data_IF_041759299026
#
_entry.id   IF_041759299026
#
_cell.length_a   1.000
_cell.length_b   1.000
_cell.length_c   1.000
_cell.angle_alpha   90.00
_cell.angle_beta   90.00
_cell.angle_gamma   90.00
#
_symmetry.space_group_name_H-M   'P 1'
#
loop_
_entity.id
_entity.type
_entity.pdbx_description
1 polymer ?
#
# COMPACT_ATOMS: atom_id res chain seq x y z
N UNK A 1 -12.96 47.41 -11.24
CA UNK A 1 -14.07 47.05 -11.01
C UNK A 1 -14.52 46.33 -12.47
N UNK A 2 -15.69 45.18 -12.91
CA UNK A 2 -16.32 44.21 -13.66
C UNK A 2 -15.46 43.10 -14.18
N UNK A 3 -16.10 42.06 -13.41
CA UNK A 3 -17.35 41.69 -12.89
C UNK A 3 -17.33 40.21 -12.16
N UNK A 4 -17.17 40.01 -11.44
CA UNK A 4 -17.59 38.90 -10.57
C UNK A 4 -19.66 38.89 -11.21
N UNK A 5 -19.52 37.68 -11.70
CA UNK A 5 -20.76 37.03 -11.51
C UNK A 5 -20.90 36.80 -10.57
N UNK A 6 -21.83 37.12 -9.76
CA UNK A 6 -22.51 37.36 -8.53
C UNK A 6 -23.87 37.79 -8.50
N UNK A 7 -24.57 36.55 -8.37
CA UNK A 7 -26.11 36.21 -8.05
C UNK A 7 -26.42 36.07 -6.58
N UNK A 8 -26.71 37.58 -5.92
CA UNK A 8 -26.97 37.60 -4.49
C UNK A 8 -27.76 36.60 -4.59
N UNK A 9 -27.99 35.68 -3.79
CA UNK A 9 -29.26 35.22 -2.91
C UNK A 9 -28.92 34.56 -1.89
N UNK A 10 -30.05 34.67 -1.15
CA UNK A 10 -30.09 34.71 0.65
C UNK A 10 -29.30 33.24 1.00
N UNK A 11 -28.30 32.65 1.58
CA UNK A 11 -27.89 31.56 2.01
C UNK A 11 -26.68 31.41 1.14
N UNK A 12 -25.67 32.38 1.27
CA UNK A 12 -23.96 31.42 1.01
C UNK A 12 -24.23 31.69 -0.66
N UNK A 13 -22.75 32.11 -0.89
CA UNK A 13 -22.39 32.10 -2.58
C UNK A 13 -22.37 30.93 -2.85
N UNK A 14 -22.91 30.46 -4.19
CA UNK A 14 -22.72 29.29 -4.99
C UNK A 14 -21.38 29.21 -6.08
N UNK A 15 -20.19 28.33 -5.16
CA UNK A 15 -19.09 28.09 -5.57
C UNK A 15 -18.69 27.14 -7.18
N UNK A 16 -17.87 26.95 -7.43
CA UNK A 16 -17.66 25.80 -8.57
C UNK A 16 -16.11 25.48 -9.14
N UNK A 17 -15.80 24.32 -8.70
CA UNK A 17 -14.53 23.36 -9.02
C UNK A 17 -13.90 23.79 -10.44
N UNK A 18 -12.66 23.51 -10.53
CA UNK A 18 -12.26 23.64 -11.26
C UNK A 18 -12.02 22.50 -12.54
N UNK A 19 -12.10 22.61 -13.89
CA UNK A 19 -11.64 21.16 -14.46
C UNK A 19 -10.17 20.60 -14.45
N UNK A 20 -10.45 19.20 -14.42
CA UNK A 20 -9.19 18.31 -14.05
C UNK A 20 -8.35 18.39 -15.09
N UNK A 21 -7.09 18.33 -14.20
CA UNK A 21 -5.84 18.21 -14.49
C UNK A 21 -5.48 16.96 -14.90
N UNK A 22 -5.27 16.51 -15.92
CA UNK A 22 -5.43 15.49 -16.71
C UNK A 22 -4.71 15.11 -18.24
N UNK A 23 -4.53 13.77 -18.50
CA UNK A 23 -4.12 13.29 -19.87
C UNK A 23 -3.88 12.03 -20.09
N UNK A 24 -3.34 11.86 -21.05
CA UNK A 24 -3.40 9.97 -21.47
C UNK A 24 -2.63 9.54 -20.78
N UNK A 25 -1.07 9.90 -20.49
CA UNK A 25 -0.16 9.47 -19.30
C UNK A 25 -0.26 9.44 -17.81
N UNK A 26 -1.66 9.84 -17.13
CA UNK A 26 -2.14 10.07 -15.99
C UNK A 26 -1.89 8.66 -15.45
N UNK A 27 -1.78 8.25 -14.50
CA UNK A 27 -1.96 6.66 -13.96
C UNK A 27 -1.69 7.01 -12.45
N UNK A 28 -2.47 8.00 -12.03
CA UNK A 28 -2.58 7.94 -10.40
C UNK A 28 -3.55 9.28 -10.55
N UNK A 29 -4.94 9.49 -9.85
CA UNK A 29 -5.57 10.97 -9.43
C UNK A 29 -5.72 11.06 -8.41
N UNK A 30 -5.43 12.04 -7.66
CA UNK A 30 -5.21 12.36 -6.63
C UNK A 30 -6.79 13.41 -6.52
N UNK A 31 -7.92 12.93 -5.44
CA UNK A 31 -8.96 14.08 -5.46
C UNK A 31 -8.94 14.99 -4.13
N UNK A 32 -9.29 16.09 -4.51
CA UNK A 32 -9.90 16.61 -3.30
C UNK A 32 -11.10 17.04 -2.82
N UNK A 33 -11.35 18.12 -1.90
CA UNK A 33 -12.68 18.08 -1.67
C UNK A 33 -13.63 19.19 -2.62
N UNK A 34 -13.20 20.55 -2.11
CA UNK A 34 -13.71 21.83 -2.67
C UNK A 34 -12.61 22.66 -2.52
N UNK A 35 -12.12 22.94 -3.80
CA UNK A 35 -11.22 24.26 -3.57
C UNK A 35 -11.36 25.85 -2.30
N UNK A 36 -10.49 25.84 -1.49
CA UNK A 36 -10.70 26.95 -0.71
C UNK A 36 -10.33 28.41 -1.76
N UNK A 37 -11.06 29.30 -0.64
CA UNK A 37 -11.21 30.84 -1.19
C UNK A 37 -10.32 30.76 -1.86
N UNK A 38 -8.93 31.02 -1.51
CA UNK A 38 -7.80 31.34 -2.05
C UNK A 38 -7.19 30.97 -3.33
N UNK A 39 -7.47 29.13 -3.35
CA UNK A 39 -7.58 28.75 -4.90
C UNK A 39 -8.45 29.38 -5.65
N UNK A 40 -9.77 29.72 -5.19
CA UNK A 40 -10.65 29.65 -6.28
C UNK A 40 -10.68 31.82 -6.46
N UNK A 41 -10.65 32.25 -5.92
CA UNK A 41 -9.87 33.82 -6.15
C UNK A 41 -8.51 33.63 -7.15
N UNK A 42 -7.73 33.00 -7.10
CA UNK A 42 -6.34 32.92 -7.47
C UNK A 42 -6.69 31.48 -9.24
N UNK A 43 -7.77 30.90 -9.18
CA UNK A 43 -7.89 29.92 -10.09
C UNK A 43 -6.70 29.09 -9.94
N UNK A 44 -6.29 28.86 -9.07
CA UNK A 44 -4.96 27.91 -8.75
C UNK A 44 -5.31 26.96 -7.56
N UNK A 45 -5.15 25.60 -8.32
CA UNK A 45 -5.16 24.76 -7.06
C UNK A 45 -4.19 24.77 -6.12
N UNK A 46 -4.70 24.54 -4.80
CA UNK A 46 -3.73 24.98 -3.70
C UNK A 46 -3.34 26.04 -3.51
N UNK A 47 -3.79 27.02 -3.57
CA UNK A 47 -2.80 28.24 -3.74
C UNK A 47 -2.81 28.46 -2.46
N UNK A 48 -3.11 28.18 -1.25
CA UNK A 48 -3.08 28.95 0.01
C UNK A 48 -1.84 28.74 0.56
N UNK A 49 -0.62 29.82 0.92
CA UNK A 49 0.66 29.38 0.92
C UNK A 49 1.05 28.57 2.18
N UNK A 50 -0.04 28.24 2.76
CA UNK A 50 0.13 27.35 4.30
C UNK A 50 -0.47 26.07 4.01
N UNK A 51 -1.02 25.88 2.43
CA UNK A 51 -1.30 24.45 2.36
C UNK A 51 0.04 23.70 1.60
N UNK A 52 -0.11 22.71 2.25
CA UNK A 52 1.21 21.68 1.81
C UNK A 52 0.88 20.84 0.61
N UNK A 53 0.17 21.17 0.16
CA UNK A 53 0.01 19.85 -1.50
C UNK A 53 1.29 20.18 -2.40
N UNK A 54 1.57 21.18 -3.04
CA UNK A 54 3.18 21.32 -3.34
C UNK A 54 4.35 20.84 -2.91
N UNK A 55 4.48 21.59 -1.43
CA UNK A 55 5.59 20.90 -0.87
C UNK A 55 5.64 19.53 -0.51
N UNK A 56 4.75 18.73 -0.58
CA UNK A 56 4.47 17.44 0.00
C UNK A 56 4.59 16.77 -1.44
N UNK A 57 4.04 17.38 -2.76
CA UNK A 57 4.07 16.46 -3.89
C UNK A 57 5.29 16.38 -4.63
N UNK A 58 6.09 17.72 -4.17
CA UNK A 58 7.53 18.17 -5.03
C UNK A 58 8.44 16.82 -4.22
N UNK A 59 8.16 17.22 -2.53
CA UNK A 59 9.52 16.34 -1.80
C UNK A 59 9.01 14.79 -1.70
N UNK A 60 8.17 14.46 -2.20
CA UNK A 60 8.02 12.62 -1.97
C UNK A 60 8.60 12.27 -3.65
N UNK A 61 9.05 13.11 -4.67
CA UNK A 61 10.01 13.25 -5.68
C UNK A 61 11.12 14.11 -5.51
N UNK A 62 12.27 14.60 -4.23
CA UNK A 62 13.17 14.92 -3.84
C UNK A 62 13.52 16.15 -5.27
N UNK A 63 12.26 17.03 -4.91
CA UNK A 63 12.66 18.08 -5.71
C UNK A 63 11.78 19.05 -4.82
N UNK A 64 11.89 20.68 -5.46
CA UNK A 64 10.98 21.82 -4.46
C UNK A 64 9.94 22.56 -5.68
N UNK A 65 9.23 22.66 -4.82
CA UNK A 65 8.29 23.51 -6.06
C UNK A 65 8.73 24.78 -6.43
N UNK A 66 7.92 24.71 -8.24
CA UNK A 66 8.42 25.69 -8.56
C UNK A 66 7.39 27.16 -8.41
N UNK A 67 7.71 28.24 -8.39
CA UNK A 67 6.69 29.58 -8.39
C UNK A 67 5.50 29.23 -9.46
N UNK A 68 6.21 29.35 -10.42
CA UNK A 68 5.24 29.27 -11.89
C UNK A 68 4.17 28.12 -11.70
N UNK A 69 2.82 28.49 -11.52
CA UNK A 69 1.68 27.85 -11.37
C UNK A 69 1.43 26.41 -12.43
N UNK A 70 1.79 27.30 -14.15
CA UNK A 70 2.06 26.28 -14.85
C UNK A 70 2.54 25.21 -14.95
N UNK A 71 3.77 25.41 -14.32
CA UNK A 71 5.21 24.71 -14.14
C UNK A 71 4.32 23.76 -12.86
N UNK A 72 4.18 23.98 -12.05
CA UNK A 72 3.55 23.01 -11.06
C UNK A 72 2.85 21.98 -11.56
N UNK A 73 1.68 22.45 -12.85
CA UNK A 73 0.78 21.66 -13.12
C UNK A 73 1.32 20.59 -14.35
N UNK A 74 2.44 21.35 -15.59
CA UNK A 74 3.50 20.87 -15.82
C UNK A 74 4.08 19.54 -15.29
N UNK A 75 4.49 19.70 -14.00
CA UNK A 75 5.26 18.74 -13.43
C UNK A 75 4.26 17.65 -12.86
N UNK A 76 3.21 17.40 -12.12
CA UNK A 76 2.04 16.56 -11.94
C UNK A 76 2.00 15.52 -13.31
N UNK A 77 1.62 16.60 -14.50
CA UNK A 77 1.71 15.35 -15.78
C UNK A 77 2.38 14.66 -15.85
N UNK A 78 3.42 14.92 -16.23
CA UNK A 78 5.19 14.48 -16.35
C UNK A 78 5.37 13.14 -15.30
N UNK A 79 4.51 13.41 -14.58
CA UNK A 79 4.79 12.42 -13.02
C UNK A 79 3.67 11.08 -13.29
N UNK A 80 2.27 11.82 -14.44
CA UNK A 80 1.27 10.70 -14.86
C UNK A 80 0.36 11.15 -13.17
N UNK A 81 0.03 12.14 -12.99
CA UNK A 81 -0.80 12.48 -12.00
C UNK A 81 -1.37 13.54 -12.43
N UNK A 82 -3.00 12.89 -12.04
CA UNK A 82 -3.99 13.23 -12.59
C UNK A 82 -4.99 14.64 -11.46
N UNK A 83 -5.11 15.66 -11.30
CA UNK A 83 -5.82 16.46 -10.00
C UNK A 83 -7.41 17.00 -10.68
N UNK A 84 -8.11 16.55 -9.51
CA UNK A 84 -9.33 17.25 -9.35
C UNK A 84 -9.88 16.80 -7.92
N UNK A 85 -11.26 17.24 -8.25
CA UNK A 85 -12.09 17.63 -6.70
C UNK A 85 -13.11 16.67 -6.87
N UNK A 86 -14.13 16.03 -6.04
CA UNK A 86 -15.15 15.45 -5.38
C UNK A 86 -16.07 16.15 -5.88
N UNK A 87 -16.26 17.48 -5.25
CA UNK A 87 -16.97 18.69 -5.69
C UNK A 87 -17.19 19.52 -6.91
N UNK A 88 -18.29 19.19 -8.19
CA UNK A 88 -18.04 20.17 -9.00
C UNK A 88 -18.71 21.75 -8.63
N UNK A 89 -19.73 21.91 -7.09
CA UNK A 89 -20.49 22.84 -7.02
C UNK A 89 -20.73 22.62 -5.73
N UNK A 90 -20.94 23.74 -4.94
CA UNK A 90 -21.44 23.96 -3.43
C UNK A 90 -21.75 25.20 -3.29
N UNK A 91 -22.83 25.56 -1.98
CA UNK A 91 -22.93 26.84 -1.10
C UNK A 91 -21.79 26.47 -0.11
N UNK A 92 -20.99 27.28 0.18
CA UNK A 92 -20.10 27.48 1.10
C UNK A 92 -19.58 28.71 1.67
N UNK A 93 -19.77 28.93 2.87
CA UNK A 93 -19.69 30.30 3.33
C UNK A 93 -17.56 29.74 4.02
N UNK A 94 -16.89 30.25 3.53
CA UNK A 94 -15.44 30.49 4.45
C UNK A 94 -14.86 29.10 3.53
N UNK A 95 -14.16 28.29 4.04
CA UNK A 95 -13.14 27.20 3.20
C UNK A 95 -13.31 25.90 3.85
N UNK A 96 -14.02 25.62 5.13
CA UNK A 96 -13.77 24.21 5.83
C UNK A 96 -15.35 23.77 4.93
N UNK A 97 -15.04 22.42 4.96
CA UNK A 97 -15.52 21.09 4.77
C UNK A 97 -16.84 20.94 5.19
N UNK A 98 -16.57 21.19 6.71
CA UNK A 98 -18.30 21.30 7.35
C UNK A 98 -19.36 22.06 6.74
N UNK A 99 -19.24 23.16 6.28
CA UNK A 99 -19.93 24.21 6.15
C UNK A 99 -20.57 24.54 4.11
N UNK A 100 -20.24 23.21 3.58
CA UNK A 100 -20.90 23.15 2.45
C UNK A 100 -22.33 22.62 2.53
N UNK A 101 -22.76 23.00 1.55
CA UNK A 101 -24.35 22.50 1.70
C UNK A 101 -24.83 22.89 0.07
N UNK A 102 -25.41 21.91 -0.45
CA UNK A 102 -26.47 22.11 -1.98
C UNK A 102 -25.21 21.80 -2.51
N UNK A 103 -24.89 20.40 -2.63
CA UNK A 103 -23.37 19.96 -3.29
C UNK A 103 -23.91 19.07 -4.65
N UNK A 104 -23.30 19.30 -5.54
CA UNK A 104 -22.91 18.48 -6.60
C UNK A 104 -21.68 17.97 -6.86
N UNK A 105 -21.71 17.01 -7.22
CA UNK A 105 -20.51 15.94 -7.56
C UNK A 105 -19.97 15.70 -9.00
N UNK A 106 -18.85 15.81 -9.42
CA UNK A 106 -18.12 15.64 -10.20
C UNK A 106 -18.20 14.19 -11.26
N UNK A 107 -18.57 14.27 -12.23
CA UNK A 107 -18.47 12.86 -12.98
C UNK A 107 -17.02 12.27 -12.53
N UNK A 108 -16.91 11.67 -12.02
CA UNK A 108 -15.29 11.18 -11.63
C UNK A 108 -15.28 9.62 -12.23
N UNK A 109 -16.36 9.25 -12.20
CA UNK A 109 -16.45 7.65 -12.27
C UNK A 109 -16.24 7.80 -14.49
N UNK A 110 -16.95 8.76 -14.91
CA UNK A 110 -17.00 8.94 -16.12
C UNK A 110 -15.16 9.51 -16.64
N UNK A 111 -14.70 10.34 -15.64
CA UNK A 111 -12.98 10.95 -15.62
C UNK A 111 -12.27 9.43 -15.61
N UNK A 112 -12.24 8.30 -14.84
CA UNK A 112 -11.55 7.14 -14.74
C UNK A 112 -11.89 6.49 -15.70
N UNK A 113 -13.22 6.09 -16.49
CA UNK A 113 -13.99 5.31 -17.84
C UNK A 113 -12.99 5.98 -18.72
N UNK A 114 -12.85 7.39 -18.52
CA UNK A 114 -12.34 7.52 -20.16
C UNK A 114 -10.70 7.86 -20.01
N UNK A 115 -9.90 7.37 -19.24
CA UNK A 115 -9.05 7.19 -18.72
C UNK A 115 -8.29 5.92 -17.95
N UNK A 116 -8.18 4.90 -18.63
CA UNK A 116 -8.15 3.24 -18.30
C UNK A 116 -6.77 3.32 -17.96
N UNK A 117 -5.85 3.95 -18.21
CA UNK A 117 -4.75 4.47 -17.05
C UNK A 117 -4.45 4.17 -15.63
N UNK A 118 -5.20 5.34 -15.56
CA UNK A 118 -5.82 5.82 -14.04
C UNK A 118 -6.28 4.42 -13.22
N UNK A 119 -5.23 4.05 -12.19
CA UNK A 119 -5.26 2.83 -11.88
C UNK A 119 -5.64 3.07 -9.96
N UNK A 120 -5.12 3.97 -9.78
CA UNK A 120 -4.87 3.89 -7.98
C UNK A 120 -5.84 5.59 -7.73
N UNK A 121 -6.78 5.82 -6.79
CA UNK A 121 -6.95 7.12 -6.46
C UNK A 121 -6.71 7.74 -5.23
N UNK A 122 -6.15 8.79 -4.98
CA UNK A 122 -5.86 8.95 -3.55
C UNK A 122 -6.20 10.31 -3.39
N UNK A 123 -7.02 10.32 -1.87
CA UNK A 123 -8.25 10.65 -1.92
C UNK A 123 -7.57 11.73 -0.82
N UNK A 124 -7.20 13.09 -0.70
CA UNK A 124 -6.57 13.89 -0.07
C UNK A 124 -7.76 14.70 1.30
N UNK A 125 -7.69 13.89 2.21
CA UNK A 125 -8.84 14.06 3.29
C UNK A 125 -9.49 13.00 3.76
N UNK A 126 -10.45 13.22 4.44
CA UNK A 126 -11.64 12.01 4.80
C UNK A 126 -13.04 12.71 3.71
N UNK A 127 -12.82 13.67 3.73
CA UNK A 127 -14.50 14.18 3.10
C UNK A 127 -14.09 13.96 1.43
N UNK A 128 -12.79 13.63 1.13
CA UNK A 128 -12.75 13.58 -0.67
C UNK A 128 -12.97 11.72 -0.40
N UNK A 129 -12.32 11.05 0.25
CA UNK A 129 -12.44 9.01 0.89
C UNK A 129 -13.75 9.04 0.56
N UNK A 130 -14.92 10.26 1.36
CA UNK A 130 -15.94 9.60 1.88
C UNK A 130 -16.85 9.53 0.47
N UNK A 131 -16.70 10.51 -0.01
CA UNK A 131 -17.38 10.98 -1.27
C UNK A 131 -17.20 10.19 -2.17
N UNK A 132 -15.76 9.58 -2.21
CA UNK A 132 -15.26 8.59 -3.55
C UNK A 132 -15.72 7.34 -3.38
N UNK A 133 -15.87 6.43 -1.76
CA UNK A 133 -16.28 5.34 -1.19
C UNK A 133 -17.74 5.47 -1.58
N UNK A 134 -18.72 6.44 -1.22
CA UNK A 134 -20.13 6.39 -1.10
C UNK A 134 -20.88 6.50 -2.67
N UNK A 135 -20.56 7.76 -3.19
CA UNK A 135 -21.20 8.44 -4.64
C UNK A 135 -20.71 7.61 -5.67
N UNK A 136 -19.29 7.63 -5.81
CA UNK A 136 -17.96 6.93 -6.76
C UNK A 136 -17.38 5.57 -7.22
N UNK A 137 -17.65 5.35 -6.19
CA UNK A 137 -16.76 4.35 -6.41
C UNK A 137 -17.54 3.01 -7.06
N UNK A 138 -19.02 2.31 -6.26
CA UNK A 138 -20.20 1.88 -7.26
C UNK A 138 -20.62 2.16 -8.53
N UNK A 139 -20.14 3.39 -9.18
CA UNK A 139 -20.21 3.71 -10.46
C UNK A 139 -18.91 3.12 -11.39
N UNK A 140 -18.51 2.66 -10.98
CA UNK A 140 -16.93 2.22 -11.82
C UNK A 140 -17.08 0.69 -12.64
N UNK A 141 -16.68 0.74 -13.65
CA UNK A 141 -16.86 -0.67 -13.79
C UNK A 141 -15.72 -1.48 -13.98
N UNK A 142 -15.04 -1.53 -13.24
CA UNK A 142 -13.31 -2.09 -13.29
C UNK A 142 -13.12 -1.47 -11.51
N UNK A 143 -12.53 -2.59 -11.34
CA UNK A 143 -11.75 -2.25 -9.84
C UNK A 143 -10.84 -1.21 -9.73
N UNK A 144 -10.67 -0.12 -8.93
CA UNK A 144 -9.92 0.52 -8.67
C UNK A 144 -9.44 0.98 -7.62
N UNK A 145 -7.84 0.70 -7.15
CA UNK A 145 -7.33 0.81 -5.98
C UNK A 145 -7.70 2.69 -5.51
N UNK A 146 -7.80 2.78 -3.84
CA UNK A 146 -7.94 4.37 -3.42
C UNK A 146 -7.29 4.30 -1.89
N UNK A 147 -6.60 4.89 -1.67
CA UNK A 147 -6.12 5.26 -0.30
C UNK A 147 -6.27 6.57 0.03
N UNK A 148 -7.39 7.04 1.36
CA UNK A 148 -7.27 8.19 1.98
C UNK A 148 -5.36 8.57 2.46
N UNK A 149 -5.30 10.55 1.84
CA UNK A 149 -3.92 10.81 2.08
C UNK A 149 -4.53 11.71 3.41
N UNK A 150 -3.38 12.22 4.34
CA UNK A 150 -3.52 13.18 5.25
C UNK A 150 -3.72 14.63 4.24
N UNK A 151 -4.87 15.08 5.16
CA UNK A 151 -5.02 16.39 4.52
C UNK A 151 -4.34 17.59 4.45
N UNK A 152 -3.71 18.14 3.08
CA UNK A 152 -2.88 19.03 3.57
C UNK A 152 -3.28 20.77 3.53
N UNK A 153 -4.56 20.62 3.79
CA UNK A 153 -5.34 22.31 4.40
C UNK A 153 -4.19 22.38 5.46
N UNK A 154 -4.60 23.70 5.64
CA UNK A 154 -3.96 24.22 7.29
C UNK A 154 -4.93 23.87 8.20
N UNK A 155 -5.84 23.74 8.23
CA UNK A 155 -6.94 23.08 9.12
C UNK A 155 -6.59 21.57 9.73
N UNK A 156 -5.45 21.05 9.20
CA UNK A 156 -5.21 19.82 9.38
C UNK A 156 -3.58 20.31 9.85
N UNK A 157 -3.24 20.86 10.51
CA UNK A 157 -1.41 21.07 10.80
C UNK A 157 -1.23 20.49 12.16
N UNK A 158 -2.28 19.75 13.11
CA UNK A 158 -2.11 19.42 14.17
C UNK A 158 -1.05 17.60 13.80
N UNK A 159 -1.04 17.30 12.19
CA UNK A 159 -0.18 16.38 11.86
C UNK A 159 1.10 16.87 11.29
N UNK A 160 1.92 15.86 11.89
CA UNK A 160 3.43 17.03 11.44
C UNK A 160 3.52 16.48 10.11
N UNK A 161 4.56 17.51 9.19
CA UNK A 161 4.73 17.19 8.05
C UNK A 161 5.64 15.66 7.43
N UNK A 162 6.51 15.13 8.56
CA UNK A 162 7.31 14.05 8.10
C UNK A 162 5.98 12.81 7.90
N UNK A 163 4.91 13.14 8.41
CA UNK A 163 3.87 11.88 8.95
C UNK A 163 3.15 12.12 7.46
N UNK A 164 2.71 13.09 7.22
CA UNK A 164 2.03 13.42 5.61
C UNK A 164 2.82 13.21 4.66
N UNK A 165 4.32 13.37 4.74
CA UNK A 165 5.44 12.86 3.54
C UNK A 165 5.23 11.40 3.56
N UNK A 166 5.66 10.49 4.47
CA UNK A 166 5.42 8.90 4.87
C UNK A 166 4.36 9.00 3.91
N UNK A 167 2.68 9.09 4.29
CA UNK A 167 1.66 9.00 3.79
C UNK A 167 1.27 9.19 2.10
N UNK A 168 1.52 10.09 1.88
CA UNK A 168 2.13 11.09 0.46
C UNK A 168 2.85 9.80 -0.60
N UNK A 169 4.08 9.77 0.18
CA UNK A 169 4.77 9.03 -0.56
C UNK A 169 4.37 7.86 -1.41
N UNK A 170 3.23 7.23 -1.04
CA UNK A 170 2.87 6.15 -1.24
C UNK A 170 2.14 6.54 -2.88
N UNK A 171 1.89 7.88 -3.33
CA UNK A 171 1.99 8.15 -4.47
C UNK A 171 2.47 7.71 -5.21
N UNK A 172 4.39 8.11 -5.13
CA UNK A 172 5.33 7.69 -5.74
C UNK A 172 5.82 6.02 -5.76
N UNK A 173 5.38 5.56 -4.96
CA UNK A 173 5.47 4.36 -4.99
C UNK A 173 4.72 3.10 -5.92
N UNK A 174 3.06 3.74 -5.65
CA UNK A 174 2.02 3.06 -6.99
C UNK A 174 2.70 3.60 -7.55
N UNK A 175 2.69 5.10 -8.27
CA UNK A 175 3.44 5.18 -9.61
C UNK A 175 4.71 4.25 -10.31
N UNK A 176 5.81 3.70 -9.15
CA UNK A 176 6.82 3.19 -9.68
C UNK A 176 6.44 1.64 -9.33
N UNK A 177 5.02 1.47 -9.55
CA UNK A 177 4.57 -0.05 -9.81
C UNK A 177 5.27 -1.18 -8.11
N UNK A 178 5.43 -0.22 -7.53
CA UNK A 178 5.28 -0.86 -6.20
C UNK A 178 4.57 -1.17 -5.10
N UNK A 179 4.03 -1.88 -5.74
CA UNK A 179 2.24 -2.21 -4.92
C UNK A 179 2.55 -3.30 -4.34
N UNK A 180 2.01 -3.48 -2.81
CA UNK A 180 1.31 -4.52 -1.97
C UNK A 180 0.01 -4.53 -1.70
N UNK A 181 -0.53 -6.06 -1.28
CA UNK A 181 -1.56 -6.28 -1.07
C UNK A 181 -1.45 -6.78 0.24
N UNK A 182 -2.05 -6.21 1.39
CA UNK A 182 -1.72 -6.74 2.80
C UNK A 182 -3.39 -7.55 3.42
N UNK A 183 -2.68 -9.15 3.81
CA UNK A 183 -4.05 -9.34 4.33
C UNK A 183 -3.41 -9.73 6.24
N UNK A 184 -4.75 -9.50 6.92
CA UNK A 184 -3.65 -9.30 8.64
C UNK A 184 -4.99 -10.37 8.97
N UNK A 185 -4.06 -11.77 9.41
CA UNK A 185 -4.84 -12.40 10.35
C UNK A 185 -4.04 -12.54 11.53
N UNK A 186 -4.89 -12.80 12.83
CA UNK A 186 -4.64 -13.71 14.15
C UNK A 186 -4.26 -15.45 13.80
N UNK A 187 -3.74 -15.69 14.78
CA UNK A 187 -3.37 -16.94 14.87
C UNK A 187 -2.67 -17.40 16.16
N UNK A 188 -2.54 -18.71 16.85
CA UNK A 188 -2.31 -18.84 17.97
C UNK A 188 -1.08 -18.59 18.90
N UNK A 189 -0.04 -17.87 17.58
CA UNK A 189 1.08 -17.32 17.57
C UNK A 189 1.59 -16.00 17.79
N UNK A 190 0.24 -15.26 17.53
CA UNK A 190 -0.17 -13.90 17.15
C UNK A 190 -0.21 -13.37 15.45
N UNK A 191 -0.39 -12.36 15.71
CA UNK A 191 -0.87 -11.37 14.25
C UNK A 191 0.23 -11.62 12.95
N UNK A 192 -0.36 -12.08 12.18
CA UNK A 192 0.61 -12.60 10.76
C UNK A 192 -0.10 -11.75 9.79
N UNK A 193 1.15 -11.16 9.00
CA UNK A 193 0.65 -10.21 8.05
C UNK A 193 1.38 -11.32 6.26
N UNK A 194 0.27 -11.06 5.72
CA UNK A 194 0.66 -12.10 4.62
C UNK A 194 0.43 -10.28 3.25
N UNK A 195 1.39 -10.65 2.73
CA UNK A 195 1.70 -9.73 1.29
C UNK A 195 1.41 -10.46 0.02
N UNK A 196 1.07 -9.70 -0.97
CA UNK A 196 0.25 -10.14 -2.32
C UNK A 196 0.82 -8.83 -3.75
N UNK A 197 1.85 -8.99 -4.19
CA UNK A 197 1.96 -8.10 -5.42
C UNK A 197 1.26 -8.05 -6.58
N UNK A 198 -0.17 -9.14 -6.40
CA UNK A 198 -0.83 -9.00 -7.32
C UNK A 198 -0.80 -10.07 -8.58
N UNK A 199 0.31 -10.82 -8.30
CA UNK A 199 1.12 -11.83 -9.27
C UNK A 199 0.98 -12.89 -7.95
N UNK A 200 1.64 -12.71 -6.82
CA UNK A 200 2.27 -14.02 -6.48
C UNK A 200 2.45 -13.30 -4.54
N UNK A 201 2.77 -14.21 -3.97
CA UNK A 201 2.89 -13.59 -2.45
C UNK A 201 3.97 -13.90 -2.12
N UNK A 202 4.28 -12.28 -2.01
CA UNK A 202 5.91 -11.50 -2.09
C UNK A 202 6.45 -10.97 -0.36
N UNK A 203 5.56 -11.49 0.67
CA UNK A 203 6.23 -11.62 1.76
C UNK A 203 4.83 -12.06 2.85
N UNK A 204 5.45 -12.64 4.21
CA UNK A 204 4.28 -12.93 5.17
C UNK A 204 5.36 -13.20 6.36
N UNK A 205 4.68 -12.15 7.60
CA UNK A 205 5.35 -11.77 8.45
C UNK A 205 4.89 -12.37 9.67
N UNK A 206 5.88 -12.63 10.61
CA UNK A 206 5.47 -13.95 11.66
C UNK A 206 5.64 -12.66 12.79
N UNK A 207 5.07 -12.78 13.97
CA UNK A 207 4.90 -12.14 15.09
C UNK A 207 6.38 -12.23 15.36
N UNK A 208 6.63 -10.59 15.85
CA UNK A 208 8.57 -10.69 16.33
C UNK A 208 9.17 -10.08 15.34
N UNK A 209 8.70 -10.42 13.99
CA UNK A 209 9.54 -10.43 12.60
C UNK A 209 9.38 -8.82 12.25
N UNK A 210 10.41 -8.35 11.31
CA UNK A 210 10.58 -6.98 11.09
C UNK A 210 9.51 -6.84 9.82
N UNK A 211 8.54 -5.80 9.78
CA UNK A 211 7.69 -5.17 9.13
C UNK A 211 8.64 -5.06 7.40
N UNK A 212 7.93 -4.83 6.81
CA UNK A 212 7.97 -4.07 5.23
C UNK A 212 8.75 -2.78 5.90
N UNK A 213 10.10 -2.43 5.12
CA UNK A 213 10.97 -1.26 5.37
C UNK A 213 9.61 0.14 5.16
N UNK A 214 9.43 0.59 5.81
CA UNK A 214 8.31 2.09 6.24
C UNK A 214 8.80 2.83 4.87
N UNK A 215 7.69 2.95 3.89
CA UNK A 215 7.27 3.32 2.77
C UNK A 215 7.84 3.03 1.48
N UNK A 216 8.42 1.76 1.04
CA UNK A 216 9.46 1.12 0.22
C UNK A 216 8.31 0.61 -0.12
N UNK A 217 6.72 0.67 -0.39
CA UNK A 217 5.46 0.01 -1.13
C UNK A 217 4.44 0.98 -0.79
N UNK A 218 3.66 1.49 -1.58
CA UNK A 218 2.23 1.53 -1.46
C UNK A 218 1.79 0.67 -0.92
N UNK A 219 0.58 0.36 0.96
CA UNK A 219 0.29 -0.59 0.55
C UNK A 219 -1.24 -0.73 0.69
N UNK A 220 -1.68 -1.36 0.17
CA UNK A 220 -3.77 -1.60 -0.08
C UNK A 220 -4.30 -2.77 0.93
N UNK A 221 -5.67 -2.58 1.07
CA UNK A 221 -6.19 -3.70 1.80
C UNK A 221 -5.48 -5.24 0.65
N UNK A 222 -6.60 -5.99 1.58
CA UNK A 222 -6.22 -7.05 0.24
C UNK A 222 -6.75 -7.48 -1.14
N UNK A 223 -6.41 -8.39 -2.02
CA UNK A 223 -6.85 -8.87 -2.92
C UNK A 223 -6.83 -10.09 -2.99
N UNK A 224 -7.29 -11.09 -3.84
CA UNK A 224 -8.02 -12.34 -3.93
C UNK A 224 -6.30 -13.40 -2.91
N UNK A 225 -5.61 -13.17 -3.86
CA UNK A 225 -4.52 -13.65 -3.89
C UNK A 225 -3.90 -13.83 -2.35
N UNK A 226 -3.70 -12.39 -1.51
CA UNK A 226 -3.50 -12.25 -0.31
C UNK A 226 -4.17 -12.87 0.72
N UNK A 227 -5.75 -12.68 0.47
CA UNK A 227 -7.08 -13.33 1.34
C UNK A 227 -6.73 -14.54 1.43
N UNK A 228 -6.77 -15.38 -0.04
CA UNK A 228 -6.68 -17.09 -0.25
C UNK A 228 -5.54 -17.48 0.43
N UNK A 229 -4.14 -16.83 0.61
CA UNK A 229 -2.94 -16.88 0.96
C UNK A 229 -3.14 -17.20 2.36
N UNK A 230 -3.75 -16.16 3.15
CA UNK A 230 -4.27 -15.63 4.69
C UNK A 230 -5.32 -17.06 4.63
N UNK A 231 -5.88 -17.11 4.27
CA UNK A 231 -6.89 -18.68 4.33
C UNK A 231 -6.41 -20.08 4.49
N UNK A 232 -5.18 -20.17 3.52
CA UNK A 232 -4.31 -21.23 3.71
C UNK A 232 -3.77 -21.15 4.85
N UNK A 233 -2.93 -20.31 4.95
CA UNK A 233 -2.31 -20.21 6.80
C UNK A 233 -2.78 -20.47 7.83
N UNK A 234 -4.80 -19.85 7.91
CA UNK A 234 -5.27 -20.12 8.90
C UNK A 234 -5.19 -21.59 8.93
N UNK A 235 -6.03 -22.08 7.80
CA UNK A 235 -5.43 -23.76 7.69
C UNK A 235 -4.62 -24.52 8.12
N UNK A 236 -3.74 -24.34 7.85
CA UNK A 236 -2.21 -24.75 8.12
C UNK A 236 -2.34 -24.73 9.60
N UNK A 237 -2.69 -23.43 10.60
CA UNK A 237 -3.02 -23.29 11.82
C UNK A 237 -3.94 -24.18 12.48
N UNK A 238 -4.84 -24.63 11.88
CA UNK A 238 -5.84 -25.26 12.45
C UNK A 238 -5.63 -27.41 12.06
N UNK A 239 -4.41 -27.10 11.48
CA UNK A 239 -3.72 -28.90 11.20
C UNK A 239 -4.33 -29.01 10.07
N UNK A 240 -5.72 -28.65 9.34
CA UNK A 240 -6.30 -28.97 7.88
C UNK A 240 -5.71 -28.54 7.02
N UNK A 241 -4.90 -28.35 6.71
CA UNK A 241 -3.70 -28.45 5.79
C UNK A 241 -2.54 -28.58 5.75
N UNK A 242 -1.75 -28.96 4.93
CA UNK A 242 -0.20 -29.84 4.90
C UNK A 242 0.36 -29.03 4.02
N UNK A 243 -0.32 -28.57 3.02
CA UNK A 243 0.85 -28.26 1.55
C UNK A 243 -0.13 -26.82 1.20
N UNK A 244 0.90 -26.15 0.86
CA UNK A 244 0.23 -24.61 0.18
C UNK A 244 0.31 -24.50 -1.55
N UNK A 245 -0.93 -23.98 -1.85
CA UNK A 245 -1.15 -23.82 -3.61
C UNK A 245 -1.10 -22.72 -4.10
N UNK A 246 -0.79 -21.23 -3.21
CA UNK A 246 -0.64 -20.30 -3.36
C UNK A 246 0.80 -19.80 -4.44
N UNK A 247 0.84 -19.23 -5.45
CA UNK A 247 2.01 -18.94 -6.06
C UNK A 247 2.90 -17.94 -4.78
N UNK A 248 4.46 -18.03 -4.67
CA UNK A 248 5.41 -17.59 -4.04
C UNK A 248 6.38 -17.12 -5.02
N UNK A 249 6.74 -15.83 -4.89
CA UNK A 249 8.57 -15.53 -5.59
C UNK A 249 9.35 -15.81 -4.48
N UNK A 250 10.54 -16.10 -5.07
CA UNK A 250 11.66 -16.32 -4.44
C UNK A 250 12.52 -15.61 -5.51
N UNK A 251 12.88 -14.13 -4.76
CA UNK A 251 14.17 -13.25 -5.24
C UNK A 251 15.11 -14.02 -4.45
N UNK A 252 16.61 -13.75 -4.65
CA UNK A 252 17.61 -14.32 -4.33
C UNK A 252 18.86 -14.90 -5.42
N UNK A 253 19.98 -14.88 -4.81
CA UNK A 253 20.96 -15.75 -5.75
C UNK A 253 20.41 -17.52 -6.14
N UNK A 254 20.94 -17.77 -6.87
CA UNK A 254 20.51 -19.19 -7.85
C UNK A 254 20.82 -20.19 -6.44
N UNK A 255 21.62 -19.93 -5.57
CA UNK A 255 21.82 -20.59 -4.46
C UNK A 255 20.68 -20.64 -3.43
N UNK A 256 20.28 -19.27 -3.18
CA UNK A 256 19.23 -19.23 -2.51
C UNK A 256 17.69 -20.17 -3.29
N UNK A 257 17.93 -19.92 -4.13
CA UNK A 257 16.76 -20.46 -4.97
C UNK A 257 16.68 -22.09 -4.89
N UNK A 258 17.74 -22.80 -4.62
CA UNK A 258 17.60 -24.22 -4.91
C UNK A 258 17.27 -24.38 -3.45
N UNK A 259 17.72 -23.89 -2.13
CA UNK A 259 17.55 -23.88 -1.14
C UNK A 259 15.75 -23.88 -0.77
N UNK A 260 15.59 -23.20 -1.55
CA UNK A 260 14.01 -22.67 -1.02
C UNK A 260 13.38 -23.69 -1.82
N UNK A 261 13.33 -24.04 -3.52
CA UNK A 261 12.98 -25.31 -3.71
C UNK A 261 12.79 -26.24 -3.06
N UNK A 262 14.05 -27.04 -2.66
CA UNK A 262 14.20 -27.82 -1.79
C UNK A 262 13.44 -27.69 -0.51
N UNK A 263 13.34 -26.36 0.25
CA UNK A 263 12.47 -26.50 1.16
C UNK A 263 11.00 -26.95 1.62
N UNK A 264 10.51 -26.52 0.16
CA UNK A 264 9.14 -26.84 -0.28
C UNK A 264 8.28 -27.82 -0.48
N UNK A 265 9.73 -28.67 -0.77
CA UNK A 265 9.70 -30.54 -1.22
C UNK A 265 9.80 -31.11 0.50
N UNK A 266 10.16 -30.49 1.66
CA UNK A 266 10.49 -31.01 2.97
C UNK A 266 9.01 -31.14 3.50
N UNK A 267 8.78 -32.42 3.65
CA UNK A 267 7.38 -32.69 4.10
C UNK A 267 6.68 -32.04 5.68
N UNK A 268 5.53 -31.82 6.04
CA UNK A 268 4.55 -31.49 7.06
C UNK A 268 5.00 -32.51 8.63
N UNK A 269 5.25 -31.84 9.40
CA UNK A 269 6.53 -33.00 10.52
C UNK A 269 7.36 -33.33 10.41
N UNK A 270 8.11 -33.04 9.18
CA UNK A 270 9.61 -33.47 9.48
C UNK A 270 10.24 -32.19 9.66
N UNK A 271 11.68 -32.55 9.81
CA UNK A 271 13.05 -32.04 9.82
C UNK A 271 13.55 -32.40 8.98
N UNK A 272 14.80 -31.13 8.37
CA UNK A 272 16.21 -31.33 7.56
C UNK A 272 17.03 -30.40 8.50
N UNK A 273 18.36 -31.50 8.86
CA UNK A 273 19.40 -30.56 9.23
C UNK A 273 20.10 -29.12 8.18
N UNK A 274 21.25 -28.47 8.76
CA UNK A 274 21.26 -27.23 7.82
C UNK A 274 22.59 -28.22 7.18
N UNK A 275 23.30 -29.04 7.54
CA UNK A 275 24.75 -29.49 6.67
C UNK A 275 23.68 -30.65 5.84
N UNK A 276 22.88 -31.06 5.77
CA UNK A 276 21.87 -32.11 4.89
C UNK A 276 21.74 -31.37 3.93
N UNK A 277 20.94 -30.26 4.16
CA UNK A 277 20.26 -29.14 2.96
C UNK A 277 21.32 -28.49 2.43
N UNK A 278 22.27 -28.51 2.84
CA UNK A 278 23.87 -28.08 2.09
C UNK A 278 24.12 -28.82 0.94
N UNK A 279 24.19 -30.09 1.57
CA UNK A 279 24.28 -31.29 0.71
C UNK A 279 23.34 -31.67 -0.64
N UNK A 280 22.41 -31.27 -0.43
CA UNK A 280 20.95 -31.36 -1.01
C UNK A 280 20.98 -30.01 -2.11
N UNK A 281 21.71 -29.11 -1.59
CA UNK A 281 21.46 -28.22 -2.87
C UNK A 281 22.70 -27.82 -3.49
N UNK A 282 23.90 -29.12 -3.46
CA UNK A 282 25.04 -29.24 -4.05
C UNK A 282 26.27 -28.25 -3.63
N UNK A 283 26.55 -28.10 -2.20
CA UNK A 283 27.44 -27.25 -1.74
C UNK A 283 27.82 -27.86 -0.30
N UNK A 284 28.47 -28.93 -0.13
CA UNK A 284 29.44 -29.72 1.20
C UNK A 284 29.88 -29.01 2.02
N UNK A 285 29.63 -28.71 2.97
CA UNK A 285 30.22 -27.58 3.72
C UNK A 285 29.43 -26.07 3.89
N UNK A 286 28.85 -26.04 3.19
CA UNK A 286 27.97 -24.61 3.04
C UNK A 286 26.93 -24.26 4.20
N UNK A 287 26.69 -25.25 5.56
CA UNK A 287 25.81 -25.15 6.40
C UNK A 287 25.34 -23.70 6.57
N UNK A 288 26.54 -22.72 7.47
CA UNK A 288 26.71 -21.12 7.64
C UNK A 288 25.72 -20.26 6.32
N UNK A 289 25.80 -20.30 5.03
CA UNK A 289 25.48 -19.98 3.83
C UNK A 289 24.17 -20.37 3.85
N UNK A 290 23.59 -21.64 3.99
CA UNK A 290 22.43 -22.06 4.21
C UNK A 290 21.35 -21.37 5.37
N UNK A 291 22.31 -21.15 6.77
CA UNK A 291 21.80 -20.23 7.77
C UNK A 291 21.29 -19.39 7.11
N UNK A 292 21.91 -18.33 6.40
CA UNK A 292 21.64 -16.77 6.07
C UNK A 292 20.56 -16.97 4.89
N UNK A 293 20.31 -18.09 3.92
CA UNK A 293 19.35 -17.88 2.94
C UNK A 293 18.03 -18.16 3.99
N UNK A 294 17.86 -19.13 4.92
CA UNK A 294 17.21 -20.09 5.54
C UNK A 294 16.08 -18.47 6.52
N UNK A 295 17.24 -17.53 6.88
CA UNK A 295 17.32 -16.38 7.70
C UNK A 295 16.37 -14.91 7.12
N UNK A 296 16.97 -15.34 5.52
CA UNK A 296 16.33 -14.63 4.54
C UNK A 296 14.97 -14.65 3.56
N UNK A 297 14.48 -15.64 4.44
CA UNK A 297 13.20 -16.19 3.66
C UNK A 297 12.06 -15.06 3.55
N UNK A 298 11.70 -14.46 2.49
CA UNK A 298 10.68 -13.90 2.37
C UNK A 298 9.04 -14.04 2.73
N UNK A 299 8.82 -15.55 3.36
CA UNK A 299 7.28 -15.93 3.26
C UNK A 299 7.69 -17.59 4.46
N UNK A 300 8.13 -16.99 4.90
CA UNK A 300 8.19 -18.35 6.23
C UNK A 300 6.98 -18.97 6.13
N UNK A 301 6.09 -20.00 6.59
CA UNK A 301 5.19 -21.01 6.92
C UNK A 301 4.93 -21.50 5.45
N UNK A 302 4.83 -20.88 4.15
CA UNK A 302 4.87 -21.03 2.89
C UNK A 302 5.80 -21.67 2.43
N UNK A 303 7.55 -20.91 2.31
CA UNK A 303 8.46 -21.86 2.81
C UNK A 303 8.76 -22.13 4.03
N UNK A 304 8.69 -23.48 4.40
CA UNK A 304 9.02 -24.25 5.59
C UNK A 304 10.22 -23.89 6.11
N UNK A 305 10.84 -22.55 6.24
CA UNK A 305 12.77 -22.63 6.80
C UNK A 305 12.70 -22.44 8.29
N UNK A 306 11.22 -22.90 9.04
CA UNK A 306 11.46 -23.65 10.69
C UNK A 306 11.75 -24.69 10.57
N UNK A 307 11.25 -25.81 9.49
CA UNK A 307 11.82 -27.27 9.45
C UNK A 307 12.97 -27.33 9.42
N UNK A 308 14.42 -26.58 9.36
CA UNK A 308 16.00 -27.04 9.17
C UNK A 308 16.16 -26.50 10.50
N UNK A 309 16.94 -27.44 11.15
CA UNK A 309 17.32 -28.17 12.89
C UNK A 309 19.26 -28.11 12.81
N UNK A 310 19.74 -28.18 13.75
CA UNK A 310 20.91 -28.75 13.71
C UNK A 310 20.83 -29.86 13.45
N UNK A 311 22.40 -30.53 13.11
CA UNK A 311 22.66 -32.00 13.35
C UNK A 311 22.09 -32.37 14.28
N UNK A 312 22.11 -32.13 15.60
CA UNK A 312 21.70 -32.61 17.10
C UNK A 312 20.21 -32.63 16.91
N UNK A 313 19.16 -32.31 16.11
CA UNK A 313 17.79 -31.82 15.93
C UNK A 313 17.26 -30.66 16.88
N UNK A 314 18.14 -30.20 17.39
CA UNK A 314 17.94 -29.07 18.42
C UNK A 314 17.73 -27.73 17.37
N UNK A 315 16.57 -27.01 17.44
CA UNK A 315 16.36 -25.86 17.05
C UNK A 315 17.79 -24.62 17.60
N UNK A 316 18.26 -23.26 16.76
CA UNK A 316 19.56 -22.77 17.31
C UNK A 316 18.72 -21.52 17.21
N UNK A 317 18.11 -20.78 16.35
CA UNK A 317 17.50 -19.83 16.06
C UNK A 317 16.37 -19.74 14.61
N UNK A 318 15.15 -18.67 15.00
CA UNK A 318 14.25 -17.98 13.73
C UNK A 318 14.81 -16.78 13.72
N UNK A 319 14.23 -16.72 12.11
CA UNK A 319 13.93 -15.24 11.91
C UNK A 319 15.15 -14.63 12.56
N UNK A 320 16.82 -15.07 12.34
CA UNK A 320 17.72 -14.27 12.95
C UNK A 320 17.49 -13.87 14.58
N UNK A 321 17.13 -13.99 15.79
CA UNK A 321 16.51 -14.33 16.76
C UNK A 321 17.04 -15.82 17.11
N UNK A 322 18.34 -15.26 18.07
CA UNK A 322 18.78 -16.70 19.04
C UNK A 322 17.91 -17.14 19.85
N UNK A 323 17.25 -18.08 20.09
CA UNK A 323 16.46 -18.98 21.28
C UNK A 323 15.17 -18.30 21.16
N UNK A 324 15.12 -17.97 19.83
CA UNK A 324 13.63 -17.86 19.66
C UNK A 324 12.11 -18.75 19.50
N UNK A 325 11.08 -19.24 20.26
CA UNK A 325 10.32 -20.25 20.66
C UNK A 325 9.58 -20.77 19.67
N UNK A 326 9.32 -19.53 18.69
CA UNK A 326 8.43 -19.71 17.92
C UNK A 326 8.57 -21.23 16.47
N UNK A 327 10.04 -20.94 16.28
CA UNK A 327 10.71 -22.22 15.49
C UNK A 327 9.92 -23.73 16.36
N UNK A 328 10.25 -24.00 17.54
CA UNK A 328 9.70 -25.26 18.26
C UNK A 328 8.24 -24.92 18.22
N UNK A 329 7.50 -23.99 18.69
CA UNK A 329 5.64 -23.88 18.57
C UNK A 329 5.07 -24.76 17.18
N UNK A 330 6.30 -24.03 16.47
CA UNK A 330 6.02 -24.49 14.84
C UNK A 330 6.23 -25.70 14.65
N UNK A 331 7.10 -26.29 15.08
CA UNK A 331 7.40 -27.60 15.08
C UNK A 331 6.81 -28.79 15.70
N UNK A 332 6.63 -28.43 17.11
CA UNK A 332 5.60 -28.95 17.97
C UNK A 332 3.81 -28.97 17.11
N UNK A 333 3.66 -28.16 16.83
CA UNK A 333 2.26 -27.88 16.01
C UNK A 333 1.90 -28.97 14.71
N UNK A 334 3.13 -29.12 13.89
CA UNK A 334 3.36 -29.92 12.94
C UNK A 334 3.15 -31.49 13.88
N UNK A 335 3.79 -31.48 14.32
CA UNK A 335 4.03 -33.21 15.04
C UNK A 335 2.64 -33.46 15.56
N UNK A 336 1.86 -32.35 16.09
CA UNK A 336 0.76 -32.76 17.22
C UNK A 336 -0.26 -33.54 15.85
N UNK A 337 -0.46 -32.89 14.63
CA UNK A 337 -1.30 -32.61 13.64
C UNK A 337 -0.79 -34.03 12.14
N UNK A 338 0.52 -34.80 12.75
CA UNK A 338 1.13 -35.17 11.48
C UNK A 338 0.63 -36.49 11.10
#
# INVERSE_FOLDING_TARGET
>A
MKGLNMVSGENGFRIKSFKPVIDKNSRVLILGSMPGNESLRLRQYYAHPRNLFWPLIYNIFGCEPQDDYDLRISFLMKKGIALWDVYKSCTRNGSLDNNIRNEELNDVAGLIKSHPGINVVFCNGGEAEKQFRTNILNKLNRPILYKRLYSTSPANASIPFQKKYDNWLQIRRALEGRILYEYILNSRIGTIKVYSDGRVIARVILPGGNDIPDNSYAIFPEDELSEKAGKQVIEYFNGTRKSFSVPVSIEGTEFEKKIYAILKEIPYGTTVSYSKLAVMAGRKGAARAVGQAVRNNPVPILIPCHRVVASSGKTIGFMGIRGNSLQNELLQMENNYA
#
